data_IF_850447583520
#
_entry.id   IF_850447583520
#
_cell.length_a   1.000
_cell.length_b   1.000
_cell.length_c   1.000
_cell.angle_alpha   90.00
_cell.angle_beta   90.00
_cell.angle_gamma   90.00
#
_symmetry.space_group_name_H-M   'P 1'
#
loop_
_entity.id
_entity.type
_entity.pdbx_description
1 polymer ?
#
# COMPACT_ATOMS: atom_id res chain seq x y z
N UNK A 1 -6.67 39.03 3.66
CA UNK A 1 -6.91 38.53 2.86
C UNK A 1 -6.49 37.56 3.16
N UNK A 2 -6.55 36.90 3.11
CA UNK A 2 -6.30 35.85 2.33
C UNK A 2 -6.34 34.81 2.65
N UNK A 3 -6.25 34.33 2.83
CA UNK A 3 -5.76 33.84 2.54
C UNK A 3 -6.75 32.62 2.61
N UNK A 4 -6.79 32.63 2.73
CA UNK A 4 -7.32 31.72 2.30
C UNK A 4 -6.57 30.61 1.78
N UNK A 5 -6.40 30.96 1.05
CA UNK A 5 -6.04 30.28 -0.18
C UNK A 5 -5.31 29.03 0.48
N UNK A 6 -4.76 28.89 1.29
CA UNK A 6 -3.71 27.79 1.72
C UNK A 6 -4.78 26.53 2.00
N UNK A 7 -5.93 27.27 2.42
CA UNK A 7 -6.84 26.62 3.34
C UNK A 7 -7.78 25.56 2.14
N UNK A 8 -7.59 26.12 1.17
CA UNK A 8 -8.79 25.48 -0.09
C UNK A 8 -7.77 23.97 -0.66
N UNK A 9 -6.60 24.19 -0.45
CA UNK A 9 -5.51 23.17 -0.46
C UNK A 9 -5.97 22.16 -0.44
N UNK A 10 -6.63 20.98 -1.32
CA UNK A 10 -6.32 19.34 -0.70
C UNK A 10 -4.77 19.16 -0.58
N UNK A 11 -4.13 18.52 0.51
CA UNK A 11 -3.05 17.46 0.60
C UNK A 11 -2.54 17.56 -0.36
N UNK A 12 -1.29 17.78 -0.81
CA UNK A 12 -0.68 17.58 -2.30
C UNK A 12 -0.39 15.71 -1.79
N UNK A 13 -0.56 15.15 -3.10
CA UNK A 13 0.28 13.77 -2.87
C UNK A 13 1.58 13.89 -2.19
N UNK A 14 2.20 13.26 -1.82
CA UNK A 14 3.58 12.68 -1.17
C UNK A 14 4.05 11.77 -2.60
N UNK A 15 5.29 11.71 -3.29
CA UNK A 15 5.56 10.95 -4.04
C UNK A 15 7.00 10.49 -3.14
N UNK A 16 7.41 9.15 -3.27
CA UNK A 16 8.47 8.29 -2.97
C UNK A 16 9.09 7.40 -4.12
N UNK A 17 10.35 7.78 -3.95
CA UNK A 17 11.18 6.46 -4.65
C UNK A 17 11.47 5.03 -3.90
N UNK A 18 10.95 4.18 -4.19
CA UNK A 18 11.13 3.50 -3.00
C UNK A 18 12.17 1.93 -3.38
N UNK A 19 13.13 1.34 -2.91
CA UNK A 19 13.99 0.78 -3.40
C UNK A 19 13.71 -0.39 -2.94
N UNK A 20 13.55 -1.85 -3.34
CA UNK A 20 13.36 -2.93 -2.62
C UNK A 20 14.40 -3.80 -3.09
N UNK A 21 15.47 -4.15 -2.37
CA UNK A 21 16.18 -5.21 -2.26
C UNK A 21 16.34 -6.53 -1.92
N UNK A 22 16.55 -7.52 -2.91
CA UNK A 22 16.57 -8.95 -2.63
C UNK A 22 17.68 -9.45 -3.23
N UNK A 23 18.19 -10.80 -2.13
CA UNK A 23 19.39 -11.58 -2.55
C UNK A 23 20.05 -11.01 -3.73
N UNK A 24 19.61 -11.12 -5.23
CA UNK A 24 20.01 -11.03 -6.71
C UNK A 24 19.39 -10.28 -7.44
N UNK A 25 18.74 -9.02 -7.05
CA UNK A 25 18.31 -8.52 -7.50
C UNK A 25 17.37 -6.88 -6.75
N UNK A 26 17.52 -5.81 -7.30
CA UNK A 26 16.94 -4.47 -6.52
C UNK A 26 15.57 -3.84 -7.68
N UNK A 27 14.86 -3.85 -6.95
CA UNK A 27 13.96 -3.32 -7.72
C UNK A 27 13.36 -1.92 -7.75
N UNK A 28 13.14 -0.81 -8.36
CA UNK A 28 12.46 0.25 -7.89
C UNK A 28 11.48 1.12 -8.31
N UNK A 29 10.41 1.19 -7.89
CA UNK A 29 9.20 1.71 -8.44
C UNK A 29 9.44 3.30 -7.45
N UNK A 30 7.95 3.54 -7.81
CA UNK A 30 7.40 5.16 -7.40
C UNK A 30 6.18 4.78 -6.98
N UNK A 31 6.36 5.27 -5.14
CA UNK A 31 5.48 5.27 -4.65
C UNK A 31 4.27 6.47 -4.17
N UNK A 32 3.14 7.04 -4.57
CA UNK A 32 2.67 8.18 -4.34
C UNK A 32 1.41 7.92 -3.73
N UNK A 33 1.89 8.90 -2.72
CA UNK A 33 0.01 8.48 -1.72
C UNK A 33 0.04 9.94 -1.57
N UNK A 34 -1.98 10.18 -1.75
CA UNK A 34 -2.61 10.93 -1.60
C UNK A 34 -3.40 10.82 -0.44
N UNK A 35 -3.53 11.64 0.56
CA UNK A 35 -4.13 11.43 1.36
C UNK A 35 -5.49 11.89 1.20
N UNK A 36 -6.05 11.12 2.17
CA UNK A 36 -7.91 11.90 1.50
C UNK A 36 -8.20 13.14 2.07
N UNK A 37 -9.84 13.72 1.95
CA UNK A 37 -10.16 14.75 2.42
C UNK A 37 -11.41 14.49 2.71
N UNK A 38 -12.16 15.77 3.23
CA UNK A 38 -13.62 15.52 3.36
C UNK A 38 -14.16 14.83 2.40
N UNK A 39 -13.86 15.21 1.31
CA UNK A 39 -14.79 14.91 0.31
C UNK A 39 -14.26 14.28 -0.66
N UNK A 40 -12.69 13.56 -0.51
CA UNK A 40 -12.13 12.68 -1.54
C UNK A 40 -11.32 11.55 -0.72
N UNK A 41 -11.47 10.54 -1.03
CA UNK A 41 -10.64 9.36 -0.53
C UNK A 41 -9.71 8.81 -0.56
N UNK A 42 -8.70 8.87 0.25
CA UNK A 42 -7.30 8.89 0.01
C UNK A 42 -7.06 7.42 -0.64
N UNK A 43 -6.10 7.69 -1.45
CA UNK A 43 -5.14 7.20 -2.57
C UNK A 43 -3.94 6.84 -2.60
N UNK A 44 -3.18 5.52 -3.10
CA UNK A 44 -2.45 5.18 -3.11
C UNK A 44 -1.99 4.70 -4.86
N UNK A 45 -1.01 5.19 -4.92
CA UNK A 45 -0.55 4.37 -6.48
C UNK A 45 0.45 3.88 -6.75
N UNK A 46 0.96 2.64 -7.32
CA UNK A 46 2.28 2.28 -7.23
C UNK A 46 2.39 2.18 -9.21
N UNK A 47 3.66 2.71 -9.49
CA UNK A 47 4.01 3.01 -10.71
C UNK A 47 2.66 3.74 -11.46
N UNK A 48 2.45 4.49 -11.06
CA UNK A 48 0.52 5.23 -11.52
C UNK A 48 -0.56 3.91 -12.00
N UNK A 49 -0.30 2.99 -11.00
CA UNK A 49 -1.66 1.82 -10.56
C UNK A 49 -2.34 2.69 -9.55
N UNK A 50 -3.29 2.17 -9.08
CA UNK A 50 -4.07 2.66 -8.22
C UNK A 50 -4.23 1.50 -7.50
N UNK A 51 -4.28 1.16 -6.33
CA UNK A 51 -4.32 0.03 -5.47
C UNK A 51 -5.75 -0.33 -4.80
N UNK A 52 -6.18 0.60 -4.84
CA UNK A 52 -7.79 0.44 -4.95
C UNK A 52 -8.25 -0.40 -6.55
N UNK A 53 -8.34 -1.74 -6.30
CA UNK A 53 -8.83 -2.76 -7.67
C UNK A 53 -9.77 -3.64 -7.32
N UNK A 54 -10.76 -3.98 -7.98
CA UNK A 54 -11.73 -5.36 -8.01
C UNK A 54 -11.93 -5.78 -9.19
N UNK A 55 -11.75 -7.25 -9.33
CA UNK A 55 -11.58 -7.91 -10.19
C UNK A 55 -12.20 -9.21 -10.38
N UNK A 56 -12.04 -9.99 -11.17
CA UNK A 56 -12.80 -11.67 -10.81
C UNK A 56 -11.18 -12.73 -9.44
N UNK A 57 -10.88 -12.06 -9.61
CA UNK A 57 -9.42 -12.71 -8.88
C UNK A 57 -9.78 -11.97 -7.53
N UNK A 58 -10.40 -10.55 -6.98
CA UNK A 58 -10.20 -10.11 -5.93
C UNK A 58 -10.41 -8.88 -5.54
N UNK A 59 -10.66 -7.92 -4.56
CA UNK A 59 -10.51 -6.97 -4.35
C UNK A 59 -9.89 -6.72 -3.43
N UNK A 60 -9.35 -5.48 -3.57
CA UNK A 60 -7.92 -4.74 -2.93
C UNK A 60 -8.70 -3.33 -2.85
N UNK A 61 -8.40 -3.23 -1.54
CA UNK A 61 -8.98 -1.87 -1.10
C UNK A 61 -7.83 -1.04 0.11
N UNK A 62 -7.76 0.75 -0.41
CA UNK A 62 -7.10 1.03 0.62
C UNK A 62 -8.13 1.60 1.98
N UNK A 63 -7.79 1.06 2.93
CA UNK A 63 -8.80 1.08 4.57
C UNK A 63 -8.46 2.43 4.92
N UNK A 64 -7.12 2.95 5.51
CA UNK A 64 -6.98 4.14 5.29
C UNK A 64 -5.41 4.96 5.05
N UNK A 65 -5.07 6.07 5.39
CA UNK A 65 -4.00 6.59 4.95
C UNK A 65 -3.91 7.84 5.82
N UNK A 66 -2.63 7.46 6.54
CA UNK A 66 -2.45 8.86 7.97
C UNK A 66 -1.11 9.15 7.58
N UNK A 67 -1.36 10.45 7.34
CA UNK A 67 -0.22 11.20 6.61
C UNK A 67 0.42 12.52 8.30
N UNK A 68 1.92 12.04 8.98
CA UNK A 68 2.08 13.18 10.06
C UNK A 68 3.04 13.76 9.57
N UNK A 69 4.08 14.31 10.51
CA UNK A 69 5.03 14.96 9.79
C UNK A 69 6.44 13.90 10.03
N UNK A 70 6.39 12.99 10.99
CA UNK A 70 7.23 11.74 10.85
C UNK A 70 7.06 10.71 10.70
N UNK A 71 6.00 10.16 10.25
CA UNK A 71 4.95 8.77 9.16
C UNK A 71 4.39 9.55 8.57
N UNK A 72 4.01 8.59 7.72
CA UNK A 72 3.43 7.85 6.54
C UNK A 72 2.95 6.79 7.25
N UNK A 73 1.44 6.62 7.60
CA UNK A 73 0.58 5.08 7.85
C UNK A 73 -0.29 4.61 6.77
N UNK A 74 -0.34 3.30 5.78
CA UNK A 74 -1.12 3.04 5.09
C UNK A 74 -1.52 1.88 5.54
N UNK A 75 -2.71 1.41 5.45
CA UNK A 75 -3.82 0.50 5.72
C UNK A 75 -4.65 -0.13 4.68
N UNK A 76 -4.59 -1.40 4.10
CA UNK A 76 -5.05 -1.49 3.01
C UNK A 76 -5.30 -3.57 3.51
N UNK A 77 -6.49 -4.00 2.57
CA UNK A 77 -6.74 -5.04 2.71
C UNK A 77 -7.30 -5.69 1.45
N UNK A 78 -7.00 -7.05 1.07
CA UNK A 78 -7.62 -7.56 -0.04
C UNK A 78 -7.87 -8.80 0.13
N UNK A 79 -8.70 -9.07 -0.57
CA UNK A 79 -10.47 -9.86 -0.26
C UNK A 79 -9.77 -11.10 -1.81
N UNK A 80 -9.91 -12.42 -0.96
CA UNK A 80 -10.13 -13.44 -2.86
C UNK A 80 -11.15 -14.05 -2.13
N UNK A 81 -11.99 -14.86 -3.54
CA UNK A 81 -13.21 -15.43 -3.73
C UNK A 81 -12.34 -17.02 -3.21
N UNK A 82 -13.59 -17.94 -3.06
CA UNK A 82 -12.95 -19.07 -2.84
C UNK A 82 -12.66 -19.05 -4.32
N UNK A 83 -11.19 -20.23 -4.74
CA UNK A 83 -11.18 -20.78 -5.86
C UNK A 83 -10.93 -22.41 -6.00
N UNK A 84 -10.62 -22.78 -6.78
CA UNK A 84 -10.22 -23.83 -7.22
C UNK A 84 -8.97 -23.98 -8.25
N UNK A 85 -8.03 -24.62 -7.49
CA UNK A 85 -6.68 -24.87 -8.58
C UNK A 85 -5.92 -26.02 -8.80
N UNK A 86 -5.40 -26.76 -9.62
CA UNK A 86 -5.33 -27.97 -9.98
C UNK A 86 -6.04 -29.20 -9.21
N UNK A 87 -7.35 -29.00 -9.50
CA UNK A 87 -8.03 -29.67 -8.41
C UNK A 87 -8.69 -29.78 -6.89
N UNK A 88 -7.52 -28.61 -6.74
CA UNK A 88 -8.08 -28.38 -5.13
C UNK A 88 -9.05 -27.46 -4.89
N UNK A 89 -9.62 -27.14 -3.86
CA UNK A 89 -10.65 -26.39 -3.60
C UNK A 89 -9.90 -25.41 -2.67
N UNK A 90 -10.17 -24.70 -2.70
CA UNK A 90 -9.74 -23.36 -1.66
C UNK A 90 -10.96 -22.39 -1.48
N UNK A 91 -10.67 -22.38 0.38
CA UNK A 91 -11.81 -21.28 0.48
C UNK A 91 -11.54 -19.77 0.02
N UNK A 92 -12.04 -18.73 0.36
CA UNK A 92 -12.13 -17.35 0.58
C UNK A 92 -10.83 -17.04 1.38
N UNK A 93 -10.12 -16.22 1.32
CA UNK A 93 -9.08 -15.72 1.76
C UNK A 93 -8.60 -14.05 1.89
N UNK A 94 -8.00 -13.71 2.54
CA UNK A 94 -7.71 -12.15 2.39
C UNK A 94 -6.38 -11.58 3.22
N UNK A 95 -5.56 -10.51 3.01
CA UNK A 95 -4.32 -10.34 2.96
C UNK A 95 -4.69 -9.05 3.66
N UNK A 96 -3.87 -8.84 4.94
CA UNK A 96 -4.15 -6.96 5.10
C UNK A 96 -2.64 -6.71 5.56
N UNK A 97 -2.68 -5.76 5.32
CA UNK A 97 -1.33 -5.27 4.58
C UNK A 97 -1.17 -3.57 5.81
N UNK A 98 -0.11 -3.44 6.12
CA UNK A 98 -0.09 -2.29 6.82
C UNK A 98 1.52 -1.53 6.66
N UNK A 99 1.38 -0.44 6.31
CA UNK A 99 2.47 -0.02 5.67
C UNK A 99 3.17 1.28 6.41
N UNK A 100 4.51 1.42 6.82
CA UNK A 100 4.59 2.60 7.53
C UNK A 100 5.90 3.04 6.83
N UNK A 101 6.35 4.25 6.78
CA UNK A 101 7.17 5.06 6.38
C UNK A 101 7.94 5.76 7.34
N UNK A 102 8.95 6.04 7.60
CA UNK A 102 9.58 7.01 8.37
C UNK A 102 10.07 8.17 7.66
N UNK A 103 9.42 9.21 7.63
CA UNK A 103 9.88 10.38 6.77
C UNK A 103 11.63 10.89 6.58
N UNK A 104 11.57 10.71 7.72
CA UNK A 104 13.04 11.79 7.97
C UNK A 104 14.14 11.07 7.83
N UNK A 105 14.33 8.97 7.96
CA UNK A 105 14.96 7.91 7.16
C UNK A 105 14.72 7.61 5.63
N UNK A 106 13.44 7.86 5.38
CA UNK A 106 12.52 6.89 4.52
C UNK A 106 12.72 5.34 4.22
N UNK A 107 12.60 5.18 5.29
CA UNK A 107 12.56 3.53 5.97
C UNK A 107 11.09 3.28 5.97
N UNK A 108 10.84 1.86 4.91
CA UNK A 108 9.82 1.65 4.56
C UNK A 108 9.64 0.23 5.20
N UNK A 109 8.48 0.02 6.06
CA UNK A 109 8.45 -1.23 6.80
C UNK A 109 6.63 -1.89 6.00
N UNK A 110 6.72 -3.47 5.84
CA UNK A 110 5.33 -3.46 5.23
C UNK A 110 5.04 -4.61 6.15
N UNK A 111 4.00 -4.68 6.31
CA UNK A 111 3.81 -5.80 7.53
C UNK A 111 2.29 -6.44 6.34
N UNK A 112 2.73 -7.73 5.87
CA UNK A 112 1.60 -8.41 5.43
C UNK A 112 0.76 -9.81 5.88
N UNK A 113 -0.30 -9.82 6.38
CA UNK A 113 -1.04 -10.54 7.39
C UNK A 113 -2.07 -11.34 6.32
N UNK A 114 -1.65 -12.75 6.07
CA UNK A 114 -2.22 -13.98 5.26
C UNK A 114 -3.44 -14.92 6.11
N UNK A 115 -4.65 -14.71 5.36
CA UNK A 115 -5.70 -15.38 6.19
C UNK A 115 -6.25 -16.18 5.31
N UNK A 116 -6.22 -17.66 5.18
CA UNK A 116 -7.09 -18.46 3.90
C UNK A 116 -7.10 -18.59 3.05
N UNK A 117 -7.73 -18.81 2.22
CA UNK A 117 -7.29 -19.29 0.66
C UNK A 117 -6.29 -19.76 0.52
N UNK A 118 -5.92 -19.60 -1.06
CA UNK A 118 -4.98 -20.50 -1.61
C UNK A 118 -3.45 -19.64 -1.39
N UNK A 119 -3.27 -18.41 -0.88
CA UNK A 119 -2.26 -18.05 -0.40
C UNK A 119 -1.82 -18.15 1.01
N UNK A 120 -2.70 -18.40 1.66
CA UNK A 120 -2.25 -19.68 3.33
C UNK A 120 -2.06 -21.09 3.05
N UNK A 121 -1.97 -21.04 2.12
CA UNK A 121 -1.68 -22.82 1.70
C UNK A 121 -0.85 -22.66 0.75
N UNK A 122 -0.12 -21.34 -0.15
CA UNK A 122 0.79 -21.78 -0.17
C UNK A 122 2.10 -21.16 -0.05
N UNK A 123 1.92 -19.58 0.42
CA UNK A 123 2.63 -18.95 1.34
C UNK A 123 3.05 -19.04 3.09
N UNK A 124 1.89 -19.58 3.51
CA UNK A 124 1.61 -19.97 4.53
C UNK A 124 0.70 -18.54 5.42
N UNK A 125 0.07 -19.13 6.79
CA UNK A 125 -1.10 -18.27 7.43
C UNK A 125 0.06 -17.15 8.09
N UNK A 126 -0.14 -16.33 8.61
CA UNK A 126 0.40 -15.43 9.41
C UNK A 126 1.17 -13.70 8.77
N UNK A 127 1.55 -13.19 9.88
CA UNK A 127 2.44 -12.11 9.22
C UNK A 127 3.88 -12.52 9.16
N UNK A 128 3.80 -11.58 8.12
CA UNK A 128 5.63 -11.53 7.23
C UNK A 128 5.91 -9.88 6.89
N UNK A 129 7.00 -9.96 6.93
CA UNK A 129 7.25 -8.40 7.48
C UNK A 129 8.27 -8.27 6.15
N UNK A 130 8.74 -6.80 5.59
CA UNK A 130 9.53 -6.48 4.73
C UNK A 130 10.15 -4.97 5.02
N UNK A 131 11.33 -4.98 4.57
CA UNK A 131 11.67 -3.38 4.57
C UNK A 131 12.36 -2.77 3.32
N UNK A 132 11.95 -1.62 3.07
CA UNK A 132 12.33 -0.92 1.83
C UNK A 132 13.37 0.23 2.20
N UNK A 133 13.51 0.57 1.34
CA UNK A 133 14.33 2.26 1.49
C UNK A 133 13.62 3.34 0.32
N UNK A 134 13.13 4.15 1.01
CA UNK A 134 12.57 5.40 0.20
C UNK A 134 12.74 6.73 0.37
N UNK A 135 13.04 7.22 -1.06
CA UNK A 135 13.05 8.44 -0.75
C UNK A 135 12.41 10.34 -1.22
N UNK A 136 11.42 10.96 -1.08
CA UNK A 136 11.17 11.36 -1.33
C UNK A 136 11.64 12.24 -2.81
N UNK A 137 10.76 12.05 -3.76
CA UNK A 137 10.69 12.21 -5.18
C UNK A 137 10.89 14.08 -5.36
N UNK A 138 12.28 14.36 -5.70
CA UNK A 138 12.59 15.56 -5.87
C UNK A 138 11.20 16.15 -6.98
N UNK A 139 10.79 17.46 -6.28
CA UNK A 139 9.78 17.70 -8.07
C UNK A 139 11.45 18.79 -9.09
N UNK A 140 10.82 18.59 -9.93
CA UNK A 140 11.67 19.31 -10.89
C UNK A 140 11.08 20.67 -11.31
#
# INVERSE_FOLDING_TARGET
>A
LFSYSALCLAAEPLVFTCTRSEKNYTETYELKVSPGSKNQKAKVFVDDRDLDQSDELGRQVIKNVLVTEPTVLISMEAHFPPESFDGVQYGAGSVITAITIHRATGQLRKAETIRGGILSATLGEGTKTYQEQCAVATKP
#
